data_IF_259905022253
#
_entry.id   IF_259905022253
#
_cell.length_a   1.000
_cell.length_b   1.000
_cell.length_c   1.000
_cell.angle_alpha   90.00
_cell.angle_beta   90.00
_cell.angle_gamma   90.00
#
_symmetry.space_group_name_H-M   'P 1'
#
loop_
_entity.id
_entity.type
_entity.pdbx_description
1 polymer ?
#
# COMPACT_ATOMS: atom_id res chain seq x y z
N UNK A 1 39.47 4.11 -14.32
CA UNK A 1 38.85 2.79 -13.99
C UNK A 1 39.12 1.33 -14.44
N UNK A 2 39.40 0.57 -13.69
CA UNK A 2 39.93 -0.68 -14.07
C UNK A 2 39.00 -1.70 -14.81
N UNK A 3 39.30 -1.81 -16.30
CA UNK A 3 38.82 -3.22 -17.22
C UNK A 3 39.47 -3.95 -16.49
N UNK A 4 37.84 -5.13 -16.45
CA UNK A 4 38.69 -6.25 -16.37
C UNK A 4 38.48 -6.98 -17.83
N UNK A 5 39.34 -7.47 -18.26
CA UNK A 5 39.64 -7.98 -19.67
C UNK A 5 38.19 -8.82 -19.92
N UNK A 6 37.30 -8.99 -19.64
CA UNK A 6 35.68 -9.23 -20.42
C UNK A 6 34.75 -8.28 -20.70
N UNK A 7 34.91 -6.90 -20.22
CA UNK A 7 34.34 -6.16 -20.80
C UNK A 7 33.35 -5.40 -19.45
N UNK A 8 33.39 -6.47 -18.45
CA UNK A 8 32.51 -6.43 -17.22
C UNK A 8 32.82 -4.99 -16.54
N UNK A 9 31.93 -4.05 -16.32
CA UNK A 9 32.31 -3.01 -15.46
C UNK A 9 32.71 -3.59 -13.94
N UNK A 10 33.44 -3.25 -13.69
CA UNK A 10 33.88 -3.57 -12.08
C UNK A 10 34.09 -2.28 -11.02
N UNK A 11 33.18 -1.70 -9.88
CA UNK A 11 32.96 -0.63 -9.10
C UNK A 11 33.14 -1.14 -7.95
N UNK A 12 33.96 -0.75 -7.49
CA UNK A 12 35.05 -0.84 -6.14
C UNK A 12 33.75 -0.03 -4.73
N UNK A 13 33.14 -1.13 -4.27
CA UNK A 13 32.51 -0.62 -3.07
C UNK A 13 33.13 -0.15 -1.75
N UNK A 14 32.90 0.75 -1.39
CA UNK A 14 33.28 0.94 0.40
C UNK A 14 33.00 0.64 1.49
N UNK A 15 33.94 0.14 2.32
CA UNK A 15 33.51 -0.30 3.48
C UNK A 15 32.09 -0.05 3.90
N UNK A 16 31.30 1.13 3.87
CA UNK A 16 30.42 1.81 4.25
C UNK A 16 29.14 1.23 3.59
N UNK A 17 29.11 1.10 2.30
CA UNK A 17 28.02 0.32 1.15
C UNK A 17 28.57 -0.91 1.54
N UNK A 18 29.46 -1.71 2.06
CA UNK A 18 29.35 -3.05 2.23
C UNK A 18 28.83 -2.97 3.34
N UNK A 19 29.23 -2.49 4.67
CA UNK A 19 28.59 -2.62 6.09
C UNK A 19 26.61 -2.43 5.51
N UNK A 20 26.22 -1.52 4.86
CA UNK A 20 24.71 -1.20 3.99
C UNK A 20 24.28 -2.38 3.60
N UNK A 21 24.99 -2.99 2.63
CA UNK A 21 24.66 -4.29 1.89
C UNK A 21 24.12 -5.52 2.83
N UNK A 22 25.18 -5.79 3.56
CA UNK A 22 24.64 -6.48 4.95
C UNK A 22 23.92 -6.31 5.82
N UNK A 23 23.83 -4.95 6.89
CA UNK A 23 22.71 -5.07 7.18
C UNK A 23 21.41 -5.06 6.32
N UNK A 24 21.24 -4.73 5.68
CA UNK A 24 19.90 -5.08 4.42
C UNK A 24 19.76 -6.38 4.51
N UNK A 25 20.58 -7.19 3.87
CA UNK A 25 20.45 -8.38 3.56
C UNK A 25 20.01 -9.27 5.22
N UNK A 26 21.03 -8.90 5.91
CA UNK A 26 20.65 -10.22 7.30
C UNK A 26 19.96 -9.71 8.51
N UNK A 27 19.70 -8.45 8.02
CA UNK A 27 19.26 -7.69 9.93
C UNK A 27 17.98 -7.10 9.12
N UNK A 28 17.94 -5.95 8.51
CA UNK A 28 16.72 -5.17 8.41
C UNK A 28 15.63 -6.42 7.32
N UNK A 29 15.78 -6.73 6.24
CA UNK A 29 15.01 -7.88 5.45
C UNK A 29 14.10 -9.13 6.54
N UNK A 30 14.87 -9.31 7.75
CA UNK A 30 14.53 -10.65 8.30
C UNK A 30 13.79 -9.88 9.34
N UNK A 31 13.84 -8.32 10.03
CA UNK A 31 13.28 -7.85 10.98
C UNK A 31 11.74 -7.59 10.57
N UNK A 32 11.80 -6.89 9.48
CA UNK A 32 10.10 -6.13 9.02
C UNK A 32 9.33 -7.81 8.56
N UNK A 33 10.21 -8.86 7.68
CA UNK A 33 9.47 -9.95 7.06
C UNK A 33 8.73 -10.76 8.43
N UNK A 34 9.27 -10.89 9.31
CA UNK A 34 8.76 -11.68 10.58
C UNK A 34 7.99 -10.41 11.19
N UNK A 35 7.85 -9.48 11.30
CA UNK A 35 7.24 -8.88 12.60
C UNK A 35 5.55 -8.27 11.30
N UNK A 36 5.74 -8.50 9.80
CA UNK A 36 4.36 -8.61 9.25
C UNK A 36 4.04 -10.10 9.24
N UNK A 37 4.69 -11.05 9.11
CA UNK A 37 4.11 -12.42 9.88
C UNK A 37 3.58 -12.33 11.24
N UNK A 38 4.20 -12.04 12.12
CA UNK A 38 3.76 -11.52 13.22
C UNK A 38 2.17 -10.90 13.39
N UNK A 39 2.05 -9.48 12.64
CA UNK A 39 1.09 -8.90 12.83
C UNK A 39 0.22 -9.46 11.87
N UNK A 40 0.48 -10.18 11.16
CA UNK A 40 -1.03 -10.98 10.33
C UNK A 40 -1.01 -12.17 10.91
N UNK A 41 -0.76 -12.92 12.00
CA UNK A 41 -1.08 -14.26 13.02
C UNK A 41 -2.02 -13.39 14.09
N UNK A 42 -1.27 -12.36 14.54
CA UNK A 42 -1.66 -11.41 15.96
C UNK A 42 -3.40 -10.99 15.28
N UNK A 43 -3.66 -10.28 14.34
CA UNK A 43 -4.89 -10.10 13.48
C UNK A 43 -5.40 -11.21 13.21
N UNK A 44 -5.47 -12.66 13.33
CA UNK A 44 -5.78 -12.88 12.58
C UNK A 44 -7.14 -13.87 13.24
N UNK A 45 -7.76 -13.33 14.16
CA UNK A 45 -8.70 -13.92 15.01
C UNK A 45 -10.04 -12.49 14.84
N UNK A 46 -9.44 -11.54 14.50
CA UNK A 46 -9.76 -10.30 14.26
C UNK A 46 -11.22 -9.78 13.36
N UNK A 47 -12.29 -9.07 13.61
CA UNK A 47 -13.55 -8.70 12.58
C UNK A 47 -13.70 -7.64 12.06
N UNK A 48 -13.17 -6.33 12.90
CA UNK A 48 -12.93 -5.37 12.18
C UNK A 48 -12.13 -5.20 11.07
N UNK A 49 -12.94 -4.43 9.82
CA UNK A 49 -13.25 -3.82 8.67
C UNK A 49 -11.64 -3.37 8.27
N UNK A 50 -10.95 -2.45 9.13
CA UNK A 50 -9.76 -2.01 9.02
C UNK A 50 -8.45 -3.10 9.76
N UNK A 51 -9.06 -3.80 10.54
CA UNK A 51 -8.10 -4.50 11.24
C UNK A 51 -8.01 -6.17 10.51
N UNK A 52 -9.24 -6.00 9.31
CA UNK A 52 -8.99 -7.24 8.49
C UNK A 52 -8.39 -6.69 7.55
N UNK A 53 -8.09 -5.69 6.68
CA UNK A 53 -7.20 -5.17 5.64
C UNK A 53 -6.25 -4.74 6.20
N UNK A 54 -5.60 -4.45 7.47
CA UNK A 54 -4.26 -4.67 8.25
C UNK A 54 -4.01 -6.30 7.91
N UNK A 55 -4.53 -6.51 8.33
CA UNK A 55 -4.03 -8.23 8.36
C UNK A 55 -3.89 -8.86 6.83
N UNK A 56 -5.05 -8.74 5.78
CA UNK A 56 -4.38 -8.91 4.47
C UNK A 56 -3.21 -8.25 4.03
N UNK A 57 -2.91 -6.78 4.15
CA UNK A 57 -1.98 -6.14 3.91
C UNK A 57 -0.78 -6.71 4.32
N UNK A 58 -0.29 -7.10 5.34
CA UNK A 58 0.61 -7.81 6.49
C UNK A 58 0.76 -9.04 5.42
N UNK A 59 0.08 -9.66 5.27
CA UNK A 59 -0.16 -11.12 4.29
C UNK A 59 -0.08 -11.07 2.68
N UNK A 60 -0.17 -9.98 2.07
CA UNK A 60 0.98 -9.67 0.56
C UNK A 60 1.82 -9.20 0.62
N UNK A 61 2.16 -8.51 2.26
CA UNK A 61 3.45 -8.01 2.75
C UNK A 61 4.57 -9.31 2.65
N UNK A 62 3.89 -9.82 3.17
CA UNK A 62 4.78 -11.18 3.44
C UNK A 62 5.00 -12.68 2.83
N UNK A 63 4.02 -12.40 1.86
CA UNK A 63 4.30 -13.33 0.52
C UNK A 63 5.37 -12.56 -0.41
N UNK A 64 4.54 -11.64 -0.65
CA UNK A 64 5.98 -10.33 -1.91
C UNK A 64 6.99 -10.98 -1.69
N UNK A 65 7.80 -10.51 -0.39
CA UNK A 65 8.78 -10.75 -0.10
C UNK A 65 9.50 -11.97 0.27
N UNK A 66 8.47 -12.88 0.33
CA UNK A 66 8.80 -14.54 0.40
C UNK A 66 9.30 -14.73 -1.48
N UNK A 67 8.48 -14.24 -2.18
CA UNK A 67 8.95 -14.15 -3.84
C UNK A 67 10.07 -13.64 -4.26
N UNK A 68 10.37 -12.67 -3.58
CA UNK A 68 11.79 -11.66 -3.83
C UNK A 68 13.03 -12.68 -3.47
N UNK A 69 12.61 -13.46 -1.85
CA UNK A 69 13.88 -14.53 -1.13
C UNK A 69 14.10 -15.03 -2.20
N UNK A 70 12.65 -15.97 -2.19
CA UNK A 70 12.56 -17.04 -3.54
C UNK A 70 13.10 -17.04 -4.66
N UNK A 71 13.41 -15.93 -5.77
CA UNK A 71 14.22 -15.66 -6.69
C UNK A 71 15.34 -15.40 -6.42
N UNK A 72 16.15 -14.95 -5.50
CA UNK A 72 17.61 -15.23 -5.22
C UNK A 72 17.77 -16.32 -5.00
N UNK A 73 17.21 -17.24 -3.81
CA UNK A 73 17.70 -18.71 -3.88
C UNK A 73 17.75 -19.67 -4.13
N UNK A 74 16.70 -19.75 -5.34
CA UNK A 74 15.65 -20.38 -6.21
C UNK A 74 16.84 -20.77 -7.91
N UNK A 75 16.44 -19.07 -8.13
CA UNK A 75 16.88 -18.64 -9.31
C UNK A 75 18.26 -18.82 -9.67
N UNK A 76 19.00 -19.13 -11.09
CA UNK A 76 20.11 -18.79 -11.46
C UNK A 76 20.28 -17.14 -11.39
N UNK A 77 21.21 -16.46 -12.16
CA UNK A 77 21.16 -15.30 -11.97
C UNK A 77 19.93 -14.59 -11.27
N UNK A 78 19.28 -14.77 -10.53
CA UNK A 78 17.86 -14.00 -9.95
C UNK A 78 16.90 -13.45 -11.35
N UNK A 79 17.01 -14.34 -12.59
CA UNK A 79 16.10 -13.92 -13.37
C UNK A 79 14.60 -14.16 -13.61
N UNK A 80 13.94 -15.45 -12.03
CA UNK A 80 12.85 -14.92 -12.79
C UNK A 80 11.61 -13.90 -12.59
N UNK A 81 11.09 -13.54 -13.91
CA UNK A 81 10.30 -12.20 -14.20
C UNK A 81 9.04 -12.60 -13.79
N UNK A 82 8.54 -14.09 -12.95
CA UNK A 82 7.54 -14.48 -12.77
C UNK A 82 7.68 -14.24 -11.03
N UNK A 83 8.37 -14.48 -10.46
CA UNK A 83 8.57 -14.06 -9.07
C UNK A 83 9.05 -12.80 -8.79
N UNK A 84 9.62 -11.79 -9.50
CA UNK A 84 9.38 -10.30 -9.19
C UNK A 84 8.05 -10.05 -9.70
N UNK A 85 7.31 -10.36 -10.53
CA UNK A 85 5.84 -9.76 -10.82
C UNK A 85 5.45 -9.96 -9.89
N UNK A 86 5.26 -11.19 -8.63
CA UNK A 86 4.40 -11.77 -7.77
C UNK A 86 4.58 -11.15 -6.54
N UNK A 87 6.12 -10.77 -6.28
CA UNK A 87 6.71 -9.49 -5.41
C UNK A 87 6.09 -8.57 -5.45
N UNK A 88 5.98 -7.37 -6.99
CA UNK A 88 5.44 -6.69 -7.26
C UNK A 88 4.11 -6.38 -7.25
N UNK A 89 3.65 -7.62 -7.40
CA UNK A 89 1.69 -7.38 -7.14
C UNK A 89 1.26 -7.40 -5.74
N UNK A 90 2.48 -8.52 -4.91
CA UNK A 90 2.24 -8.48 -3.13
C UNK A 90 2.05 -7.75 -2.54
N UNK A 91 3.66 -6.47 -3.16
CA UNK A 91 3.94 -5.13 -2.66
C UNK A 91 2.28 -4.11 -2.96
N UNK A 92 2.12 -3.70 -4.34
CA UNK A 92 0.97 -3.10 -4.25
C UNK A 92 -0.39 -3.49 -3.99
N UNK A 93 -0.61 -4.60 -3.59
CA UNK A 93 -1.83 -5.43 -2.77
C UNK A 93 -1.74 -5.01 -1.52
N UNK A 94 -0.33 -4.87 -0.75
CA UNK A 94 -0.09 -4.80 0.45
C UNK A 94 -0.48 -3.13 0.77
N UNK A 95 0.14 -2.49 0.09
CA UNK A 95 -0.15 -0.89 -0.14
C UNK A 95 -1.79 -0.66 -0.20
N UNK A 96 -2.05 -1.18 -0.91
CA UNK A 96 -3.62 -1.01 -1.11
C UNK A 96 -4.50 -1.32 0.09
N UNK A 97 -4.09 -2.18 0.78
CA UNK A 97 -4.76 -2.67 2.07
C UNK A 97 -4.45 -1.85 2.93
N UNK A 98 -3.32 -1.56 3.15
CA UNK A 98 -3.01 -0.66 4.64
C UNK A 98 -3.45 0.65 4.30
N UNK A 99 -3.65 1.47 2.96
CA UNK A 99 -4.32 2.23 2.88
C UNK A 99 -6.07 2.29 3.25
N UNK A 100 -6.37 1.27 2.35
CA UNK A 100 -7.88 1.01 2.81
C UNK A 100 -8.52 1.13 4.30
N UNK A 101 -7.27 0.20 5.11
CA UNK A 101 -7.66 0.19 6.32
C UNK A 101 -7.62 1.95 7.39
N UNK A 102 -6.48 2.38 6.63
CA UNK A 102 -6.54 3.94 7.12
C UNK A 102 -7.79 4.73 7.00
N UNK A 103 -8.30 4.80 5.69
CA UNK A 103 -9.44 5.49 5.05
C UNK A 103 -10.59 5.23 6.13
N UNK A 104 -11.05 3.59 6.05
CA UNK A 104 -11.58 2.93 7.06
C UNK A 104 -11.84 3.12 8.20
N UNK A 105 -10.31 3.60 8.75
CA UNK A 105 -10.61 3.76 10.14
C UNK A 105 -10.83 5.32 10.52
N UNK A 106 -10.43 6.24 9.91
CA UNK A 106 -10.36 7.68 9.97
C UNK A 106 -12.05 7.53 9.37
N UNK A 107 -12.75 7.58 8.48
CA UNK A 107 -14.13 7.36 8.35
C UNK A 107 -14.84 6.73 9.40
N UNK A 108 -14.74 5.60 10.06
CA UNK A 108 -15.40 5.28 11.08
C UNK A 108 -15.41 6.32 12.29
N UNK A 109 -14.12 6.47 12.43
CA UNK A 109 -13.46 7.04 14.29
C UNK A 109 -13.79 8.67 14.13
N UNK A 110 -13.60 9.33 12.92
CA UNK A 110 -13.22 10.66 12.82
C UNK A 110 -14.69 11.01 12.30
N UNK A 111 -14.90 10.98 10.73
CA UNK A 111 -15.67 11.37 10.01
C UNK A 111 -16.87 10.52 10.01
N UNK A 112 -17.19 9.71 10.17
CA UNK A 112 -18.68 8.63 10.37
C UNK A 112 -19.44 9.08 9.58
N UNK A 113 -19.18 9.16 7.85
CA UNK A 113 -19.56 9.52 7.08
C UNK A 113 -20.40 8.17 6.17
N UNK A 114 -19.60 6.84 6.22
CA UNK A 114 -20.27 6.12 6.12
C UNK A 114 -21.53 5.41 7.25
N UNK A 115 -21.68 5.68 8.42
CA UNK A 115 -22.84 5.18 8.82
C UNK A 115 -23.90 5.90 8.93
N UNK A 116 -25.02 4.87 8.45
CA UNK A 116 -26.03 5.75 7.81
C UNK A 116 -27.31 5.84 9.03
N UNK A 117 -27.00 6.02 10.83
CA UNK A 117 -27.35 6.05 11.41
C UNK A 117 -26.53 7.65 12.31
N UNK A 118 -25.61 7.95 12.10
CA UNK A 118 -24.94 9.12 12.67
C UNK A 118 -24.91 10.33 11.96
N UNK A 119 -24.77 11.32 12.07
CA UNK A 119 -24.22 12.53 11.53
C UNK A 119 -22.76 12.81 11.53
N UNK A 120 -22.74 12.96 10.09
CA UNK A 120 -21.03 13.41 9.61
C UNK A 120 -20.53 14.11 11.07
N UNK A 121 -19.30 14.01 11.28
CA UNK A 121 -18.73 15.45 12.70
C UNK A 121 -18.44 16.75 11.82
N UNK A 122 -18.77 16.53 9.96
CA UNK A 122 -18.36 17.69 9.53
C UNK A 122 -19.63 18.57 9.60
N UNK A 123 -20.73 18.23 9.95
CA UNK A 123 -22.14 19.31 10.18
C UNK A 123 -21.97 20.03 10.59
N UNK A 124 -21.05 20.35 11.17
CA UNK A 124 -20.98 21.92 11.85
C UNK A 124 -20.43 22.61 10.92
N UNK A 125 -19.57 22.25 9.61
CA UNK A 125 -18.80 22.95 8.78
C UNK A 125 -19.88 23.08 7.76
N UNK A 126 -20.48 21.90 7.35
CA UNK A 126 -21.40 21.99 6.26
C UNK A 126 -22.76 22.63 6.41
N UNK A 127 -23.23 23.05 8.00
CA UNK A 127 -24.57 23.63 8.31
C UNK A 127 -25.43 22.57 8.12
N UNK A 128 -25.59 21.95 6.91
CA UNK A 128 -26.84 21.03 6.46
C UNK A 128 -26.01 19.85 6.12
N UNK A 129 -26.51 18.78 6.65
CA UNK A 129 -26.30 17.55 6.25
C UNK A 129 -26.47 17.29 4.95
N UNK A 130 -26.67 17.08 3.80
CA UNK A 130 -26.95 16.61 3.13
C UNK A 130 -27.40 14.95 2.49
N UNK A 131 -26.52 14.46 3.23
CA UNK A 131 -26.84 13.16 3.26
C UNK A 131 -27.59 12.24 3.25
N UNK A 132 -29.05 13.18 3.25
CA UNK A 132 -30.62 12.34 3.76
C UNK A 132 -31.17 13.00 2.55
N UNK A 133 -30.92 14.17 1.98
CA UNK A 133 -31.61 14.81 0.57
C UNK A 133 -30.11 15.14 -0.40
N UNK A 134 -31.50 14.64 -2.30
CA UNK A 134 -31.07 14.50 -2.64
C UNK A 134 -29.80 15.70 -3.64
N UNK A 135 -28.98 16.32 -2.57
CA UNK A 135 -27.87 17.55 -2.42
C UNK A 135 -26.80 16.70 -2.56
N UNK A 136 -25.78 17.26 -3.36
CA UNK A 136 -24.82 17.38 -3.59
C UNK A 136 -23.82 17.47 -2.31
N UNK A 137 -23.23 16.14 -1.57
CA UNK A 137 -21.80 16.72 -0.35
C UNK A 137 -20.96 17.13 -0.75
N UNK A 138 -20.26 18.26 -0.64
CA UNK A 138 -19.24 18.81 -0.15
C UNK A 138 -17.88 17.66 -0.01
N UNK A 139 -18.22 17.20 0.51
CA UNK A 139 -17.21 15.89 1.36
C UNK A 139 -17.54 14.88 -0.25
N UNK A 140 -18.58 14.25 -0.91
CA UNK A 140 -17.96 13.97 -2.10
C UNK A 140 -17.55 14.14 -2.88
N UNK A 141 -17.37 15.81 -3.22
CA UNK A 141 -17.37 16.41 -4.52
C UNK A 141 -15.98 16.76 -4.29
N UNK A 142 -15.18 16.80 -3.08
CA UNK A 142 -13.95 16.73 -3.01
C UNK A 142 -12.85 15.07 -2.82
N UNK A 143 -13.51 14.42 -2.53
CA UNK A 143 -12.96 12.97 -3.07
C UNK A 143 -13.28 12.88 -4.71
N UNK A 144 -14.21 13.45 -5.27
CA UNK A 144 -14.39 13.55 -6.89
C UNK A 144 -12.78 14.11 -7.32
N UNK A 145 -12.76 15.46 -6.58
CA UNK A 145 -11.47 16.29 -7.30
C UNK A 145 -10.13 15.42 -7.18
N UNK A 146 -10.16 15.38 -5.31
CA UNK A 146 -9.09 14.26 -5.10
C UNK A 146 -8.59 13.02 -5.84
N UNK A 147 -9.68 12.38 -6.66
CA UNK A 147 -9.24 11.31 -7.42
C UNK A 147 -9.02 11.56 -8.84
N UNK A 148 -9.75 12.67 -9.57
CA UNK A 148 -9.10 13.42 -10.65
C UNK A 148 -7.62 13.87 -10.50
N UNK A 149 -7.40 14.91 -9.82
CA UNK A 149 -5.99 15.23 -9.11
C UNK A 149 -4.76 14.13 -9.00
N UNK A 150 -4.87 13.01 -7.90
CA UNK A 150 -4.76 11.80 -7.53
C UNK A 150 -4.29 11.02 -9.02
N UNK A 151 -5.30 10.96 -10.11
CA UNK A 151 -4.91 10.43 -11.27
C UNK A 151 -3.75 11.23 -11.98
N UNK A 152 -3.97 12.56 -12.13
CA UNK A 152 -3.12 13.27 -13.19
C UNK A 152 -1.43 13.26 -11.97
N UNK A 153 -1.67 12.99 -10.72
CA UNK A 153 -0.07 12.86 -9.62
C UNK A 153 0.33 11.28 -10.12
N UNK A 154 -0.52 10.36 -10.01
CA UNK A 154 0.00 8.75 -10.26
C UNK A 154 0.83 8.64 -11.67
N UNK A 155 0.58 9.65 -12.51
CA UNK A 155 1.76 9.73 -13.71
C UNK A 155 2.42 10.23 -13.73
N UNK A 156 3.19 10.55 -12.50
CA UNK A 156 4.29 11.37 -12.52
C UNK A 156 5.73 10.43 -12.68
N UNK A 157 6.14 8.71 -12.35
CA UNK A 157 6.74 7.86 -12.12
C UNK A 157 6.67 7.78 -13.76
N UNK A 158 6.60 8.14 -14.63
CA UNK A 158 6.49 7.89 -16.36
C UNK A 158 7.56 8.64 -16.56
N UNK A 159 7.93 10.34 -15.64
CA UNK A 159 8.79 10.90 -16.21
C UNK A 159 10.23 9.99 -15.94
N UNK A 160 10.25 8.99 -15.25
CA UNK A 160 11.60 8.20 -14.76
C UNK A 160 12.25 7.47 -16.52
N UNK A 161 13.39 7.92 -16.25
CA UNK A 161 14.45 7.35 -17.11
C UNK A 161 14.72 5.83 -16.73
N UNK A 162 14.52 4.92 -17.91
CA UNK A 162 14.84 3.45 -17.50
C UNK A 162 16.14 3.08 -17.80
N UNK A 163 16.93 2.59 -17.16
CA UNK A 163 18.53 2.10 -17.19
C UNK A 163 18.61 0.56 -16.94
N UNK A 164 19.08 0.05 -17.60
CA UNK A 164 20.20 -1.40 -17.48
C UNK A 164 21.52 -0.88 -16.52
N UNK A 165 21.61 -1.11 -15.47
CA UNK A 165 22.71 -1.20 -14.91
C UNK A 165 23.09 -2.62 -13.92
N UNK A 166 24.38 -3.45 -15.19
CA UNK A 166 24.60 -3.70 -14.68
C UNK A 166 26.16 -3.75 -13.87
N UNK A 167 26.77 -3.94 -12.85
CA UNK A 167 28.50 -4.19 -12.44
C UNK A 167 28.53 -5.16 -11.47
N UNK A 168 29.93 -5.56 -11.60
CA UNK A 168 30.33 -6.12 -10.14
C UNK A 168 31.01 -5.57 -9.52
N UNK A 169 31.17 -5.84 -7.94
CA UNK A 169 31.85 -5.41 -6.95
C UNK A 169 31.90 -6.28 -5.93
N UNK A 170 32.77 -6.17 -5.11
CA UNK A 170 33.08 -7.10 -3.87
C UNK A 170 32.42 -6.54 -2.70
N UNK A 171 31.88 -7.41 -1.84
CA UNK A 171 31.80 -7.49 -0.32
C UNK A 171 31.74 -8.16 0.28
N UNK A 172 32.70 -7.74 1.17
CA UNK A 172 33.71 -8.95 2.01
C UNK A 172 34.62 -10.11 1.27
N UNK A 173 35.26 -9.29 0.33
CA UNK A 173 35.92 -10.37 -0.93
C UNK A 173 35.30 -11.26 -1.48
N UNK A 174 33.98 -11.41 -1.15
CA UNK A 174 32.98 -12.26 -2.78
C UNK A 174 32.56 -11.13 -3.34
N UNK A 175 32.74 -11.30 -4.99
CA UNK A 175 32.35 -10.94 -5.77
C UNK A 175 30.46 -10.94 -5.98
N UNK A 176 30.33 -10.16 -6.11
CA UNK A 176 29.05 -10.03 -6.15
C UNK A 176 28.48 -9.07 -7.43
N UNK A 177 27.76 -9.71 -8.33
CA UNK A 177 26.87 -8.83 -9.42
C UNK A 177 25.68 -8.24 -9.12
N UNK A 178 26.07 -7.23 -9.57
CA UNK A 178 24.60 -6.57 -9.23
C UNK A 178 23.71 -6.31 -10.88
N UNK A 179 22.63 -6.98 -11.08
CA UNK A 179 21.87 -6.82 -12.31
C UNK A 179 20.53 -6.08 -11.63
N UNK A 180 19.90 -4.95 -12.47
CA UNK A 180 18.98 -4.90 -12.20
C UNK A 180 18.63 -4.32 -13.87
N UNK A 181 17.16 -5.61 -14.15
CA UNK A 181 16.60 -5.51 -15.37
C UNK A 181 15.56 -4.55 -15.51
N UNK A 182 15.79 -3.88 -16.92
CA UNK A 182 14.51 -3.25 -17.09
C UNK A 182 13.27 -3.32 -17.11
N UNK A 183 12.78 -4.85 -16.88
CA UNK A 183 11.50 -5.62 -17.04
C UNK A 183 11.03 -4.92 -15.87
N UNK A 184 11.38 -5.13 -13.88
CA UNK A 184 10.87 -4.75 -13.19
C UNK A 184 10.35 -3.50 -13.25
N UNK A 185 11.59 -2.01 -13.68
CA UNK A 185 10.77 -1.23 -13.70
C UNK A 185 9.83 -0.43 -14.51
N UNK A 186 9.74 -1.31 -15.64
CA UNK A 186 8.31 -0.97 -16.72
C UNK A 186 7.48 -1.37 -15.72
N UNK A 187 7.25 -2.61 -15.10
CA UNK A 187 5.98 -2.65 -14.36
C UNK A 187 5.45 -1.55 -13.33
N UNK A 188 6.52 -1.11 -12.39
CA UNK A 188 6.44 -0.37 -11.61
C UNK A 188 6.40 0.81 -11.53
N UNK A 189 7.45 1.27 -12.41
CA UNK A 189 7.30 2.97 -12.86
C UNK A 189 6.42 3.20 -14.05
N UNK A 190 6.28 2.39 -15.19
CA UNK A 190 5.05 2.42 -16.30
C UNK A 190 3.98 1.65 -16.19
N UNK A 191 3.70 0.68 -16.06
CA UNK A 191 2.12 0.06 -15.96
C UNK A 191 1.19 0.92 -14.52
N UNK A 192 1.94 0.34 -13.29
CA UNK A 192 1.71 0.98 -12.16
C UNK A 192 0.72 2.41 -11.87
N UNK A 193 1.34 3.39 -12.54
CA UNK A 193 1.04 4.63 -13.35
C UNK A 193 -0.49 5.02 -13.96
N UNK A 194 0.01 3.91 -14.49
CA UNK A 194 -1.47 3.79 -15.46
C UNK A 194 -2.54 3.49 -14.62
N UNK A 195 -1.80 2.42 -14.04
CA UNK A 195 -3.33 1.46 -13.65
C UNK A 195 -3.75 2.11 -12.56
N UNK A 196 -3.09 2.63 -11.07
CA UNK A 196 -3.80 3.71 -10.61
C UNK A 196 -4.22 5.22 -10.86
N UNK A 197 -3.49 5.71 -11.81
CA UNK A 197 -4.66 6.87 -12.60
C UNK A 197 -6.07 6.14 -13.29
N UNK A 198 -6.49 5.33 -13.81
CA UNK A 198 -7.28 4.45 -13.85
C UNK A 198 -8.15 4.10 -13.10
N UNK A 199 -7.74 3.80 -11.37
CA UNK A 199 -8.63 3.63 -10.25
C UNK A 199 -8.99 4.58 -9.93
N UNK A 200 -7.64 5.96 -10.06
CA UNK A 200 -8.59 6.90 -9.52
C UNK A 200 -9.99 7.34 -10.17
N UNK A 201 -9.52 7.84 -11.40
CA UNK A 201 -11.04 7.66 -12.38
C UNK A 201 -12.25 7.13 -12.01
N UNK A 202 -11.58 5.65 -12.08
CA UNK A 202 -13.10 5.02 -11.45
C UNK A 202 -13.30 4.99 -9.96
N UNK A 203 -12.67 5.49 -9.53
CA UNK A 203 -13.21 5.45 -8.10
C UNK A 203 -14.03 6.97 -8.08
N UNK A 204 -13.62 8.13 -9.25
CA UNK A 204 -14.46 9.31 -9.33
C UNK A 204 -15.73 9.47 -10.21
N UNK A 205 -15.64 8.71 -11.04
CA UNK A 205 -16.84 8.16 -12.07
C UNK A 205 -17.69 7.23 -10.70
N UNK A 206 -16.89 6.07 -10.43
CA UNK A 206 -18.29 5.56 -9.13
C UNK A 206 -18.83 6.76 -8.60
N UNK A 207 -18.34 7.63 -7.81
CA UNK A 207 -19.23 8.65 -6.91
C UNK A 207 -20.07 9.84 -8.26
N UNK A 208 -20.05 10.37 -9.14
CA UNK A 208 -20.32 11.15 -9.76
C UNK A 208 -21.89 10.32 -10.02
N UNK A 209 -21.68 8.73 -10.60
CA UNK A 209 -23.39 8.51 -11.37
C UNK A 209 -24.00 8.32 -10.24
N UNK A 210 -24.05 8.46 -8.50
CA UNK A 210 -25.06 8.28 -8.29
C UNK A 210 -25.77 6.85 -8.15
N UNK A 211 -25.32 6.14 -8.02
CA UNK A 211 -25.58 4.91 -7.63
C UNK A 211 -25.84 4.53 -6.19
N UNK A 212 -27.15 3.60 -5.94
CA UNK A 212 -27.21 3.24 -4.40
C UNK A 212 -25.65 2.93 -4.02
N UNK A 213 -25.59 3.57 -2.46
CA UNK A 213 -24.26 3.21 -2.07
C UNK A 213 -22.93 3.41 -2.82
N UNK A 214 -22.51 4.25 -3.68
CA UNK A 214 -21.33 4.39 -4.35
C UNK A 214 -20.31 4.51 -3.50
N UNK A 215 -20.23 4.80 -2.17
CA UNK A 215 -19.22 4.77 -1.45
C UNK A 215 -18.44 4.18 -0.93
N UNK A 216 -18.72 2.28 -0.51
CA UNK A 216 -17.81 1.33 -0.38
C UNK A 216 -16.93 1.22 -1.46
N UNK A 217 -17.79 1.03 -2.50
CA UNK A 217 -16.92 0.80 -4.24
C UNK A 217 -15.82 1.75 -4.38
N UNK A 218 -16.28 3.02 -4.34
CA UNK A 218 -15.34 4.01 -4.54
C UNK A 218 -14.51 4.19 -3.34
N UNK A 219 -14.39 4.04 -1.90
CA UNK A 219 -13.41 4.04 -1.13
C UNK A 219 -12.23 3.10 -1.91
N UNK A 220 -12.66 1.49 -1.92
CA UNK A 220 -11.94 0.95 -2.15
C UNK A 220 -11.21 1.00 -3.23
N UNK A 221 -11.74 1.17 -4.51
CA UNK A 221 -10.91 1.62 -5.53
C UNK A 221 -10.05 2.71 -5.33
N UNK A 222 -10.19 4.38 -4.32
CA UNK A 222 -9.83 4.87 -4.21
C UNK A 222 -7.96 4.37 -3.17
N UNK A 223 -8.26 3.54 -2.51
CA UNK A 223 -7.26 2.71 -1.70
C UNK A 223 -6.46 2.06 -2.20
N UNK A 224 -6.84 1.42 -3.47
CA UNK A 224 -6.46 0.71 -4.13
C UNK A 224 -5.54 1.16 -4.98
N UNK A 225 -5.53 2.47 -5.76
CA UNK A 225 -5.19 3.64 -6.17
C UNK A 225 -4.23 4.31 -5.73
N UNK A 226 -4.71 4.77 -4.48
CA UNK A 226 -3.61 4.89 -3.76
C UNK A 226 -2.31 3.99 -3.47
N UNK A 227 -2.78 2.51 -3.02
CA UNK A 227 -1.64 2.01 -2.79
C UNK A 227 -0.47 1.69 -3.73
N UNK A 228 -1.49 1.41 -5.12
CA UNK A 228 -0.51 1.17 -6.22
C UNK A 228 0.23 2.81 -6.74
N UNK A 229 -0.14 3.61 -6.45
CA UNK A 229 0.19 4.89 -6.62
C UNK A 229 1.59 5.20 -5.77
N UNK A 230 1.26 4.87 -4.32
CA UNK A 230 2.40 4.94 -2.81
C UNK A 230 3.69 4.08 -3.65
N UNK A 231 3.53 2.69 -4.14
CA UNK A 231 4.59 1.66 -4.08
C UNK A 231 5.11 2.64 -5.74
N UNK A 232 4.63 2.64 -6.60
CA UNK A 232 4.88 3.10 -7.65
C UNK A 232 5.94 4.60 -7.55
N UNK A 233 5.68 5.33 -6.49
CA UNK A 233 6.50 6.58 -6.33
C UNK A 233 7.61 6.19 -5.61
N UNK A 234 7.44 5.04 -4.63
CA UNK A 234 9.13 4.57 -3.92
C UNK A 234 9.84 3.76 -5.05
N UNK A 235 9.24 3.47 -5.80
CA UNK A 235 10.34 2.71 -6.90
C UNK A 235 11.02 3.96 -7.44
N UNK A 236 10.11 4.99 -8.31
CA UNK A 236 10.34 5.95 -8.81
C UNK A 236 11.16 6.62 -7.79
N UNK A 237 11.40 7.04 -6.70
CA UNK A 237 12.50 7.72 -6.11
C UNK A 237 13.78 7.17 -5.76
N UNK A 238 13.28 5.67 -5.34
CA UNK A 238 14.58 4.70 -5.21
C UNK A 238 15.30 4.81 -6.71
N UNK A 239 14.85 4.59 -7.31
CA UNK A 239 15.32 4.33 -9.00
C UNK A 239 15.88 5.82 -9.04
N UNK A 240 15.42 6.77 -9.66
CA UNK A 240 15.79 7.99 -10.01
C UNK A 240 17.33 8.35 -9.31
N UNK A 241 17.13 8.24 -8.36
CA UNK A 241 18.01 8.42 -6.93
C UNK A 241 19.45 7.61 -6.60
N UNK A 242 19.29 6.22 -6.70
CA UNK A 242 20.21 5.84 -6.59
C UNK A 242 20.72 5.19 -8.11
N UNK A 243 20.12 5.04 -9.52
CA UNK A 243 20.24 4.60 -10.56
C UNK A 243 21.50 3.74 -11.00
N UNK A 244 22.58 4.91 -10.40
CA UNK A 244 24.09 4.50 -10.28
C UNK A 244 24.53 3.84 -9.43
N UNK A 245 24.05 3.79 -8.55
CA UNK A 245 24.48 3.07 -7.21
C UNK A 245 23.51 1.90 -6.44
N UNK A 246 23.47 0.32 -7.74
CA UNK A 246 22.87 -0.36 -6.85
C UNK A 246 22.49 -0.58 -5.50
N UNK A 247 23.99 -0.95 -4.67
CA UNK A 247 23.95 -0.90 -3.56
C UNK A 247 23.19 0.06 -2.81
N UNK A 248 23.22 1.04 -2.60
CA UNK A 248 21.97 2.54 -1.98
C UNK A 248 20.97 1.85 -2.68
N UNK A 249 20.67 1.72 -3.89
CA UNK A 249 19.18 1.43 -4.20
C UNK A 249 18.47 0.28 -3.39
N UNK A 250 19.37 -0.91 -3.24
CA UNK A 250 18.60 -2.21 -2.52
C UNK A 250 18.53 -1.59 -0.93
N UNK A 251 19.39 -0.95 -0.58
CA UNK A 251 19.66 -0.61 0.94
C UNK A 251 18.14 0.74 1.30
N UNK A 252 18.08 1.58 0.14
CA UNK A 252 16.92 2.68 0.56
C UNK A 252 15.44 1.71 -0.14
N UNK A 253 15.61 0.81 -0.95
CA UNK A 253 14.30 -0.22 -1.05
C UNK A 253 13.90 -0.79 0.22
N UNK A 254 14.80 -1.58 0.72
CA UNK A 254 14.53 -2.81 1.97
C UNK A 254 14.51 -1.47 3.34
N UNK A 255 15.01 -0.31 3.26
CA UNK A 255 14.14 0.55 4.38
C UNK A 255 13.38 1.09 4.57
N UNK A 256 12.70 1.75 2.78
CA UNK A 256 11.60 1.65 2.60
C UNK A 256 10.26 1.09 3.20
N UNK A 257 10.71 -0.21 2.74
CA UNK A 257 10.16 -1.02 3.33
C UNK A 257 9.81 -1.93 4.93
N UNK A 258 10.85 -1.95 5.45
CA UNK A 258 10.84 -1.55 6.97
C UNK A 258 10.10 -0.60 7.64
N UNK A 259 10.12 1.42 6.96
CA UNK A 259 9.23 1.97 7.25
C UNK A 259 7.55 1.92 7.18
N UNK A 260 7.74 0.96 5.90
CA UNK A 260 6.16 0.63 5.95
C UNK A 260 5.64 -0.34 6.53
N UNK A 261 6.16 -1.47 6.85
CA UNK A 261 5.63 -2.39 8.35
C UNK A 261 5.97 -1.32 9.75
N UNK A 262 6.68 -0.47 10.00
CA UNK A 262 6.30 0.25 11.13
C UNK A 262 5.35 1.39 10.78
N UNK A 263 4.94 1.36 9.40
CA UNK A 263 3.60 2.55 9.48
C UNK A 263 2.39 1.92 10.22
N UNK A 264 2.42 0.50 9.38
CA UNK A 264 1.34 -0.07 9.53
C UNK A 264 1.26 -0.58 11.38
N UNK A 265 2.20 -0.84 12.37
CA UNK A 265 2.27 -0.94 13.48
C UNK A 265 2.05 0.39 14.45
N UNK A 266 2.34 1.78 13.70
CA UNK A 266 1.98 2.77 14.32
C UNK A 266 0.31 2.84 13.65
N UNK A 267 0.12 2.75 12.82
CA UNK A 267 -1.54 1.98 12.73
C UNK A 267 -2.27 1.39 13.61
N UNK A 268 -1.78 0.77 13.57
CA UNK A 268 -2.37 -0.84 15.07
C UNK A 268 -2.31 0.29 16.14
N UNK A 269 -1.16 1.03 16.34
CA UNK A 269 -1.01 2.09 17.59
C UNK A 269 -2.42 2.66 17.85
N UNK A 270 -2.71 3.59 17.00
CA UNK A 270 -3.92 4.21 16.87
C UNK A 270 -5.39 3.58 17.00
N UNK A 271 -5.29 2.14 16.33
CA UNK A 271 -6.75 1.51 16.74
C UNK A 271 -6.42 0.89 17.39
N UNK A 272 -5.54 1.08 18.82
CA UNK A 272 -5.84 -0.20 20.01
C UNK A 272 -7.03 -0.02 20.46
N UNK A 273 -7.48 1.12 20.78
CA UNK A 273 -8.85 1.07 21.72
C UNK A 273 -9.69 -0.02 20.93
N UNK A 274 -9.42 -0.35 19.62
CA UNK A 274 -10.59 -1.45 19.38
C UNK A 274 -10.19 -2.73 18.84
N UNK A 275 -8.84 -2.83 19.36
CA UNK A 275 -7.65 -4.16 19.48
C UNK A 275 -8.41 -4.54 21.12
N UNK A 276 -8.57 -3.59 21.93
CA UNK A 276 -8.22 -4.06 23.46
C UNK A 276 -9.93 -3.41 24.42
N UNK A 277 -10.74 -2.73 23.64
CA UNK A 277 -12.00 -2.33 24.55
C UNK A 277 -13.01 -2.84 24.15
N UNK A 278 -13.16 -3.33 23.01
CA UNK A 278 -14.60 -3.87 22.09
C UNK A 278 -15.04 -5.21 22.54
N UNK A 279 -14.24 -6.15 23.16
CA UNK A 279 -14.70 -7.20 23.68
C UNK A 279 -15.81 -7.11 24.94
N UNK A 280 -16.07 -5.64 25.70
CA UNK A 280 -16.76 -5.51 26.45
C UNK A 280 -18.15 -5.25 26.49
N UNK A 281 -18.66 -4.99 25.40
CA UNK A 281 -20.04 -4.57 25.08
C UNK A 281 -21.09 -5.81 24.80
N UNK A 282 -21.87 -6.42 25.33
CA UNK A 282 -22.61 -7.51 24.42
C UNK A 282 -23.50 -6.32 23.68
N UNK A 283 -23.48 -6.68 22.20
CA UNK A 283 -24.39 -6.53 21.26
C UNK A 283 -25.76 -6.51 22.04
N UNK A 284 -26.33 -5.03 22.34
CA UNK A 284 -28.01 -4.72 22.84
C UNK A 284 -28.49 -5.34 21.40
N UNK A 285 -28.79 -6.57 21.92
CA UNK A 285 -30.54 -6.82 20.80
C UNK A 285 -31.39 -5.79 21.26
N UNK A 286 -31.44 -4.82 20.15
CA UNK A 286 -32.74 -4.08 20.01
C UNK A 286 -33.56 -4.88 18.93
N UNK A 287 -34.82 -6.23 20.51
CA UNK A 287 -35.46 -6.24 20.22
C UNK A 287 -36.81 -5.35 19.99
N UNK A 288 -37.28 -4.71 18.53
CA UNK A 288 -37.76 -3.73 17.90
C UNK A 288 -39.10 -4.09 18.50
N UNK A 289 -39.67 -3.45 19.28
CA UNK A 289 -41.38 -3.70 19.80
C UNK A 289 -41.96 -3.72 18.36
N UNK A 290 -42.56 -5.23 17.97
CA UNK A 290 -43.54 -5.21 17.08
C UNK A 290 -44.42 -4.16 17.52
N UNK A 291 -44.59 -3.17 16.15
CA UNK A 291 -45.72 -2.32 16.08
C UNK A 291 -46.57 -2.65 15.52
N UNK A 292 -47.66 -3.05 16.49
CA UNK A 292 -48.85 -3.29 15.98
C UNK A 292 -49.79 -2.27 15.51
N UNK A 293 -49.66 -2.39 14.01
CA UNK A 293 -50.29 -1.59 13.05
C UNK A 293 -51.96 -2.38 12.89
N UNK A 294 -52.93 -1.44 13.86
CA UNK A 294 -54.07 -1.71 13.85
C UNK A 294 -54.53 -1.22 12.98
N UNK A 295 -55.27 -1.27 11.93
CA UNK A 295 -55.71 -1.59 10.82
C UNK A 295 -57.33 -1.01 11.52
N UNK A 296 -57.59 0.55 11.15
CA UNK A 296 -58.82 0.83 11.22
C UNK A 296 -59.48 1.22 10.16
N UNK A 297 -60.36 0.25 9.63
CA UNK A 297 -61.59 0.57 8.89
C UNK A 297 -62.51 1.65 9.32
N UNK A 298 -62.28 2.93 8.25
CA UNK A 298 -63.48 3.42 8.14
C UNK A 298 -63.45 4.09 6.48
#
# INVERSE_FOLDING_TARGET
MPHSDNGEIFISSSAFEQLAAILTAFVVKPIYTILALFIAVFLWKKNEIELKALKWSMIFFFLGENFCAANFLFTENHDSHMLEYLHSLGMALSFGFATYALIEGIDQNALRYSEPKKTCSLTNFCRQCHKYENVSCGLQSFFIFMGIAGAIVALMPLSAELHLVSYNTRIWGTLYNYNHPIVYQLVEVRYYPFLAAALFLAASLTLWFKRENPLQPSKLLFAAALGVMGFSFFRFIVFHGFRTKLVWMDFWEEVTEFVYVMAVIFMLWIFRNQLFLKNNKPRATTNLPANNFRSSSI
#
